data_IF_089534935612
#
_entry.id   IF_089534935612
#
_cell.length_a   1.000
_cell.length_b   1.000
_cell.length_c   1.000
_cell.angle_alpha   90.00
_cell.angle_beta   90.00
_cell.angle_gamma   90.00
#
_symmetry.space_group_name_H-M   'P 1'
#
loop_
_entity.id
_entity.type
_entity.pdbx_description
1 polymer ?
#
# COMPACT_ATOMS: atom_id res chain seq x y z
N UNK A 1 27.70 -16.31 -10.00
CA UNK A 1 27.04 -15.34 -10.47
C UNK A 1 26.32 -15.06 -9.05
N UNK A 2 27.10 -14.11 -8.30
CA UNK A 2 26.42 -13.67 -6.37
C UNK A 2 25.55 -12.45 -6.45
N UNK A 3 25.43 -11.49 -7.79
CA UNK A 3 25.55 -10.28 -7.63
C UNK A 3 24.25 -10.01 -7.74
N UNK A 4 23.22 -10.90 -8.76
CA UNK A 4 21.94 -10.95 -8.95
C UNK A 4 20.74 -11.09 -7.84
N UNK A 5 21.19 -11.84 -6.93
CA UNK A 5 20.54 -12.16 -5.67
C UNK A 5 19.84 -11.01 -4.71
N UNK A 6 21.85 -10.47 -4.71
CA UNK A 6 21.88 -9.29 -3.85
C UNK A 6 21.24 -7.85 -4.42
N UNK A 7 21.01 -8.13 -5.60
CA UNK A 7 20.12 -6.90 -6.34
C UNK A 7 19.06 -7.24 -6.39
N UNK A 8 18.28 -8.45 -6.24
CA UNK A 8 16.91 -8.64 -6.15
C UNK A 8 16.49 -9.23 -4.80
N UNK A 9 16.95 -8.92 -3.94
CA UNK A 9 16.43 -8.33 -2.46
C UNK A 9 16.00 -6.80 -2.25
N UNK A 10 17.88 -6.25 -2.77
CA UNK A 10 17.73 -5.10 -2.28
C UNK A 10 16.34 -3.97 -3.00
N UNK A 11 15.85 -4.15 -3.99
CA UNK A 11 14.77 -4.28 -5.47
C UNK A 11 13.22 -4.13 -4.24
N UNK A 12 13.27 -5.79 -3.76
CA UNK A 12 12.29 -6.40 -3.16
C UNK A 12 12.32 -5.18 -1.53
N UNK A 13 13.62 -5.28 -1.01
CA UNK A 13 13.25 -4.35 0.29
C UNK A 13 12.30 -2.88 -0.05
N UNK A 14 13.41 -2.26 -1.21
CA UNK A 14 12.64 -1.03 -1.88
C UNK A 14 11.44 -0.88 -1.77
N UNK A 15 10.86 -2.16 -2.50
CA UNK A 15 9.40 -2.23 -3.03
C UNK A 15 8.41 -2.19 -1.63
N UNK A 16 9.19 -3.04 -0.29
CA UNK A 16 8.20 -3.07 0.73
C UNK A 16 8.38 -2.02 1.42
N UNK A 17 9.47 -0.94 1.18
CA UNK A 17 9.67 0.46 1.74
C UNK A 17 8.61 1.11 1.07
N UNK A 18 7.98 1.10 0.19
CA UNK A 18 7.14 1.80 -1.08
C UNK A 18 5.54 1.32 -0.39
N UNK A 19 5.67 0.27 -0.25
CA UNK A 19 4.71 -0.46 -0.15
C UNK A 19 3.70 0.25 1.43
N UNK A 20 4.42 0.18 2.23
CA UNK A 20 4.39 0.28 3.47
C UNK A 20 4.19 2.06 3.42
N UNK A 21 4.91 2.78 2.84
CA UNK A 21 4.43 4.46 2.55
C UNK A 21 3.25 4.38 2.20
N UNK A 22 2.77 3.97 1.49
CA UNK A 22 1.72 3.79 0.75
C UNK A 22 0.30 3.38 1.36
N UNK A 23 0.69 2.55 2.60
CA UNK A 23 -0.21 2.06 3.74
C UNK A 23 -0.30 3.33 4.50
N UNK A 24 1.03 4.00 5.14
CA UNK A 24 0.51 4.88 6.17
C UNK A 24 -0.02 6.33 5.61
N UNK A 25 0.09 6.23 3.87
CA UNK A 25 -0.40 7.34 3.53
C UNK A 25 -1.84 7.02 3.78
N UNK A 26 -2.33 5.87 3.66
CA UNK A 26 -3.46 5.31 3.54
C UNK A 26 -4.10 5.65 5.22
N UNK A 27 -3.63 4.95 5.95
CA UNK A 27 -3.66 5.38 7.52
C UNK A 27 -3.87 6.22 7.56
N UNK A 28 -3.10 7.62 7.27
CA UNK A 28 -3.35 9.23 7.66
C UNK A 28 -4.53 9.82 7.04
N UNK A 29 -5.01 9.51 5.67
CA UNK A 29 -5.49 9.66 3.94
C UNK A 29 -7.13 9.12 4.62
N UNK A 30 -7.52 8.17 5.44
CA UNK A 30 -8.56 7.41 5.35
C UNK A 30 -9.62 7.76 5.67
N UNK A 31 -9.29 9.14 6.07
CA UNK A 31 -11.03 10.29 5.86
C UNK A 31 -11.22 10.69 4.87
N UNK A 32 -10.30 10.54 4.20
CA UNK A 32 -10.69 11.38 2.80
C UNK A 32 -11.21 10.45 1.48
N UNK A 33 -11.97 10.83 0.46
CA UNK A 33 -11.75 10.09 -0.71
C UNK A 33 -10.42 9.93 -1.22
N UNK A 34 -9.99 8.72 -0.88
CA UNK A 34 -8.09 8.71 -1.61
C UNK A 34 -8.14 7.38 -2.91
N UNK A 35 -8.12 7.89 -4.24
CA UNK A 35 -7.66 7.09 -4.99
C UNK A 35 -6.70 6.34 -5.15
N UNK A 36 -6.66 5.23 -5.31
CA UNK A 36 -6.14 4.16 -5.52
C UNK A 36 -5.14 4.22 -7.25
N UNK A 37 -5.36 5.34 -7.82
CA UNK A 37 -4.56 5.83 -8.91
C UNK A 37 -3.49 7.17 -8.52
N UNK A 38 -3.74 7.60 -7.90
CA UNK A 38 -2.67 8.59 -7.06
C UNK A 38 -1.95 7.96 -6.21
N UNK A 39 -2.67 6.74 -5.48
CA UNK A 39 -1.37 6.10 -4.53
C UNK A 39 0.07 5.20 -5.81
N UNK A 40 -0.97 4.38 -6.91
CA UNK A 40 0.24 3.99 -7.47
C UNK A 40 0.92 4.92 -8.60
N UNK A 41 0.42 6.27 -8.46
CA UNK A 41 1.07 7.21 -9.08
C UNK A 41 2.44 8.42 -8.23
N UNK A 42 2.14 7.24 -6.98
CA UNK A 42 3.74 8.00 -6.16
C UNK A 42 4.66 6.84 -5.66
N UNK A 43 4.01 5.48 -6.42
CA UNK A 43 5.27 4.58 -6.69
C UNK A 43 5.96 4.40 -7.87
N UNK A 44 4.93 5.20 -9.13
CA UNK A 44 5.33 4.82 -10.29
C UNK A 44 5.50 3.13 -10.74
N UNK A 45 4.33 3.24 -10.28
CA UNK A 45 3.66 1.94 -10.45
C UNK A 45 2.41 1.86 -11.64
N UNK A 46 2.41 0.82 -12.15
CA UNK A 46 1.04 0.73 -12.99
C UNK A 46 -0.12 0.04 -11.63
N UNK A 47 -1.35 0.78 -11.82
CA UNK A 47 -2.39 0.34 -11.27
C UNK A 47 -2.33 -1.27 -10.74
N UNK A 48 -2.96 -1.72 -11.62
CA UNK A 48 -3.09 -3.02 -12.14
C UNK A 48 -1.89 -4.04 -11.16
N UNK A 49 -0.31 -3.86 -11.58
CA UNK A 49 1.14 -4.12 -10.61
C UNK A 49 0.62 -3.61 -9.41
N UNK A 50 0.27 -2.45 -8.91
CA UNK A 50 0.10 -2.08 -7.77
C UNK A 50 -0.50 -2.94 -6.80
N UNK A 51 -1.56 -2.92 -6.85
CA UNK A 51 -2.80 -3.52 -6.38
C UNK A 51 -2.55 -4.95 -6.33
N UNK A 52 -2.18 -5.71 -7.68
CA UNK A 52 -1.51 -7.19 -7.13
C UNK A 52 -0.11 -6.93 -6.17
N UNK A 53 0.66 -6.78 -6.04
CA UNK A 53 2.12 -6.34 -4.97
C UNK A 53 0.99 -5.99 -4.05
N UNK A 54 0.44 -5.28 -3.90
CA UNK A 54 -0.08 -4.53 -2.30
C UNK A 54 -1.07 -5.83 -1.65
N UNK A 55 -2.02 -6.66 -2.94
CA UNK A 55 -2.80 -7.87 -2.16
C UNK A 55 -1.17 -9.05 -1.86
N UNK A 56 -0.48 -9.56 -2.48
CA UNK A 56 1.06 -10.01 -2.23
C UNK A 56 1.39 -9.85 -0.50
N UNK A 57 1.81 -8.47 -0.79
CA UNK A 57 2.15 -7.91 0.92
C UNK A 57 1.24 -7.81 2.27
N UNK A 58 -0.09 -7.44 1.60
CA UNK A 58 -0.89 -7.57 3.45
C UNK A 58 -2.24 -8.44 2.85
N UNK A 59 -2.32 -9.45 2.19
CA UNK A 59 -3.32 -10.46 1.63
C UNK A 59 -4.88 -9.54 1.60
N UNK A 60 -4.76 -8.42 1.52
CA UNK A 60 -6.38 -8.08 0.46
C UNK A 60 -5.72 -6.65 0.04
N UNK A 61 -7.36 -6.24 -1.06
CA UNK A 61 -7.07 -5.23 -2.48
C UNK A 61 -6.68 -3.91 -1.35
N UNK A 62 -6.04 -3.02 -2.14
CA UNK A 62 -6.39 -1.71 -1.62
C UNK A 62 -7.10 -0.95 -1.13
N UNK A 63 -8.55 -1.00 -1.59
CA UNK A 63 -9.91 -0.61 -0.97
C UNK A 63 -10.18 -1.09 -0.37
N UNK A 64 -10.06 -2.50 0.24
CA UNK A 64 -10.89 -3.21 1.28
C UNK A 64 -9.64 -3.07 2.17
N UNK A 65 -8.66 -2.82 2.39
CA UNK A 65 -7.71 -1.86 3.33
C UNK A 65 -8.30 -0.63 4.01
N UNK A 66 -8.34 0.15 3.27
CA UNK A 66 -9.37 1.16 3.03
C UNK A 66 -10.32 1.52 3.68
N UNK A 67 -11.47 0.32 3.82
CA UNK A 67 -12.75 0.03 4.41
C UNK A 67 -12.43 -0.48 5.64
N UNK A 68 -11.48 -1.33 5.95
CA UNK A 68 -11.63 -1.89 7.33
C UNK A 68 -10.94 -0.61 8.11
N UNK A 69 -10.04 0.13 7.63
CA UNK A 69 -9.23 1.27 8.04
C UNK A 69 -9.97 2.72 8.58
N UNK A 70 -11.30 2.62 7.71
CA UNK A 70 -12.25 3.35 7.85
C UNK A 70 -13.32 3.10 8.88
N UNK A 71 -13.71 2.16 8.97
CA UNK A 71 -14.04 1.52 10.14
C UNK A 71 -13.65 1.96 11.33
N UNK A 72 -12.39 1.56 11.26
CA UNK A 72 -11.76 1.68 12.73
C UNK A 72 -11.87 3.16 13.27
N UNK A 73 -11.87 4.20 12.35
CA UNK A 73 -11.73 6.01 12.86
C UNK A 73 -13.35 5.69 13.35
N UNK A 74 -14.31 5.36 12.41
CA UNK A 74 -15.65 5.64 13.04
C UNK A 74 -16.26 4.95 13.96
N UNK A 75 -15.60 3.79 14.60
CA UNK A 75 -15.47 2.98 15.58
C UNK A 75 -15.15 3.64 16.61
N UNK A 76 -14.09 4.93 16.78
CA UNK A 76 -13.75 5.46 17.99
C UNK A 76 -14.22 6.91 17.96
N UNK A 77 -15.35 7.43 17.23
CA UNK A 77 -15.33 8.33 17.39
C UNK A 77 -17.44 8.61 17.82
N UNK A 78 -17.42 7.73 18.05
CA UNK A 78 -18.79 7.30 19.02
C UNK A 78 -18.51 7.06 20.40
N UNK A 79 -17.55 7.06 20.88
CA UNK A 79 -17.32 7.03 22.29
C UNK A 79 -17.07 7.83 23.00
#
# INVERSE_FOLDING_TARGET
>A
MCLSLKAAAQQHFRELALLRRVRDRIDRECAAPLDVELLATTVDLPVTQFVSRFRDAYGVSPHEYRQAAEARTRTWSTR
#
